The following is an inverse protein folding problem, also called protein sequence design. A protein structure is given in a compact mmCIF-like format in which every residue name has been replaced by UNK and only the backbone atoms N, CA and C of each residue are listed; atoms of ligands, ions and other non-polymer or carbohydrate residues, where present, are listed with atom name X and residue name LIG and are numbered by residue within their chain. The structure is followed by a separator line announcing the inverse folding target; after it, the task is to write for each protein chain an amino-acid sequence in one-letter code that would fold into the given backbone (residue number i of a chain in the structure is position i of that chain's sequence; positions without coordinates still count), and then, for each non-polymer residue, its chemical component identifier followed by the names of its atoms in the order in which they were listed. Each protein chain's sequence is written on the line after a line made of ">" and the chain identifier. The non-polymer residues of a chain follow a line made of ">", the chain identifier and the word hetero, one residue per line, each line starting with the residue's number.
data_IF_338122712400
#
_entry.id   IF_338122712400
#
_cell.length_a   1.000
_cell.length_b   1.000
_cell.length_c   1.000
_cell.angle_alpha   90.00
_cell.angle_beta   90.00
_cell.angle_gamma   90.00
#
_symmetry.space_group_name_H-M   'P 1'
#
loop_
_entity.id
_entity.type
_entity.pdbx_description
1 polymer ?
#
# COMPACT_ATOMS: atom_id res chain seq x y z
N UNK A 1 47.88 49.68 17.58
CA UNK A 1 47.39 48.65 18.14
C UNK A 1 46.19 48.69 17.19
N UNK A 2 46.05 47.79 16.15
CA UNK A 2 44.60 47.48 14.98
C UNK A 2 44.73 45.95 15.70
N UNK A 3 43.24 45.67 16.22
CA UNK A 3 41.98 44.73 16.48
C UNK A 3 42.01 43.71 14.94
N UNK A 4 42.31 42.87 14.62
CA UNK A 4 41.56 42.28 13.34
C UNK A 4 40.56 41.27 13.99
N UNK A 5 39.46 41.85 13.83
CA UNK A 5 38.48 40.65 14.16
C UNK A 5 38.45 39.45 13.10
N UNK A 6 38.62 38.29 13.37
CA UNK A 6 38.03 36.94 12.97
C UNK A 6 36.55 37.03 12.83
N UNK A 7 35.80 36.99 11.78
CA UNK A 7 34.44 36.68 11.74
C UNK A 7 34.42 35.29 11.29
N UNK A 8 34.29 34.45 12.25
CA UNK A 8 33.58 32.89 12.12
C UNK A 8 32.37 32.88 11.42
N UNK A 9 32.78 32.28 9.76
CA UNK A 9 31.63 31.80 9.55
C UNK A 9 31.19 30.61 9.79
N UNK A 10 30.05 30.60 10.47
CA UNK A 10 29.45 28.79 10.90
C UNK A 10 28.59 28.91 9.44
N UNK A 11 29.31 27.50 9.37
CA UNK A 11 28.78 26.66 8.19
C UNK A 11 27.97 25.73 8.89
N UNK A 12 26.61 26.26 8.80
CA UNK A 12 25.26 25.34 8.85
C UNK A 12 24.95 24.11 8.00
N UNK A 13 25.26 22.86 8.11
CA UNK A 13 25.21 22.32 7.50
C UNK A 13 23.30 21.82 7.16
N UNK A 14 23.22 22.37 5.71
CA UNK A 14 21.81 22.09 4.92
C UNK A 14 21.40 20.85 5.41
N UNK A 15 20.49 20.84 6.02
CA UNK A 15 19.37 19.70 6.42
C UNK A 15 18.97 19.08 5.59
N UNK A 16 19.70 18.32 4.88
CA UNK A 16 19.33 17.53 3.84
C UNK A 16 18.11 16.54 4.12
N UNK A 17 16.81 17.23 3.72
CA UNK A 17 15.23 17.04 3.88
C UNK A 17 14.91 15.93 2.68
N UNK A 18 15.36 14.79 3.55
CA UNK A 18 14.93 13.20 3.10
C UNK A 18 13.14 13.46 2.71
N UNK A 19 12.89 13.11 1.51
CA UNK A 19 11.92 12.76 1.31
C UNK A 19 11.31 11.44 2.02
N UNK A 20 9.43 11.86 2.19
CA UNK A 20 9.19 11.09 3.20
C UNK A 20 9.12 9.40 2.22
N UNK A 21 9.59 8.65 3.13
CA UNK A 21 9.52 7.05 2.15
C UNK A 21 8.43 6.52 1.96
N UNK A 22 7.75 5.70 1.05
CA UNK A 22 6.56 4.95 0.85
C UNK A 22 6.87 3.87 1.52
N UNK A 23 7.57 3.80 2.40
CA UNK A 23 8.04 1.79 2.87
C UNK A 23 6.74 1.08 2.84
N UNK A 24 5.69 1.01 3.14
CA UNK A 24 4.72 0.62 3.14
C UNK A 24 3.86 0.45 2.10
N UNK A 25 2.97 -0.75 2.08
CA UNK A 25 1.88 -0.84 1.32
C UNK A 25 0.98 0.41 1.59
N UNK A 26 0.20 1.15 0.43
CA UNK A 26 -0.66 2.10 0.96
C UNK A 26 0.24 3.49 1.64
N UNK A 27 1.82 3.88 2.10
CA UNK A 27 2.00 4.41 2.05
C UNK A 27 2.44 4.75 4.13
N UNK A 28 1.67 3.77 5.01
CA UNK A 28 1.50 3.89 5.89
C UNK A 28 1.10 3.27 6.78
N UNK A 29 1.11 3.04 7.69
CA UNK A 29 0.29 1.95 8.77
C UNK A 29 -0.93 2.07 9.26
N UNK A 30 -1.47 3.28 8.56
CA UNK A 30 -3.36 3.49 8.61
C UNK A 30 -3.49 2.91 7.63
N UNK A 31 -2.43 2.13 6.11
CA UNK A 31 -3.46 2.46 5.14
C UNK A 31 -4.25 2.81 4.75
N UNK A 32 -3.84 4.41 5.02
CA UNK A 32 -4.16 5.78 4.16
C UNK A 32 -4.36 5.96 2.50
N UNK A 33 -3.18 5.51 2.02
CA UNK A 33 -3.06 6.12 0.61
C UNK A 33 -3.14 7.28 0.04
N UNK A 34 -2.25 8.25 1.18
CA UNK A 34 -2.37 9.70 1.15
C UNK A 34 -0.52 9.58 1.05
N UNK A 35 -0.33 11.10 0.59
CA UNK A 35 0.71 11.25 0.78
C UNK A 35 1.00 12.87 0.78
N UNK A 36 2.08 13.78 1.51
CA UNK A 36 2.54 15.12 1.45
C UNK A 36 3.42 15.12 0.50
N UNK A 37 3.90 14.48 -0.26
CA UNK A 37 4.95 14.81 -1.01
C UNK A 37 4.55 15.30 -2.36
N UNK A 38 5.03 16.25 -3.06
CA UNK A 38 5.31 17.05 -3.95
C UNK A 38 5.75 16.64 -5.30
N UNK A 39 4.68 16.43 -5.86
CA UNK A 39 5.05 15.87 -7.41
C UNK A 39 4.89 17.28 -7.92
N UNK A 40 5.55 16.69 -9.34
CA UNK A 40 5.85 18.06 -10.89
C UNK A 40 4.52 17.77 -11.05
N UNK A 41 3.96 19.65 -12.07
CA UNK A 41 2.62 19.37 -12.35
C UNK A 41 2.57 18.60 -13.58
N UNK A 42 3.55 18.03 -14.37
CA UNK A 42 3.52 17.23 -15.32
C UNK A 42 4.97 16.26 -15.31
N UNK A 43 4.07 15.28 -15.15
CA UNK A 43 5.28 13.69 -14.75
C UNK A 43 5.85 13.54 -16.48
N UNK A 44 7.08 13.32 -16.10
CA UNK A 44 7.71 12.13 -17.82
C UNK A 44 8.26 10.82 -17.17
N UNK A 45 8.15 9.73 -17.96
CA UNK A 45 8.98 8.65 -17.52
C UNK A 45 10.54 9.09 -17.68
N UNK A 46 10.74 8.72 -16.49
CA UNK A 46 12.38 8.54 -16.15
C UNK A 46 13.22 7.71 -16.71
N UNK A 47 12.79 6.63 -16.28
CA UNK A 47 12.90 5.11 -16.64
C UNK A 47 12.22 4.17 -16.29
N UNK A 48 12.68 3.32 -17.01
CA UNK A 48 11.97 1.72 -16.73
C UNK A 48 12.42 0.67 -16.78
N UNK A 49 12.05 -0.37 -15.83
CA UNK A 49 13.23 -1.20 -15.49
C UNK A 49 12.09 -2.77 -15.57
N UNK A 50 12.90 -3.19 -16.40
CA UNK A 50 12.01 -4.97 -16.94
C UNK A 50 12.74 -5.87 -15.76
N UNK A 51 11.31 -6.53 -15.22
CA UNK A 51 11.59 -8.29 -15.03
C UNK A 51 11.06 -9.02 -15.81
N UNK A 52 11.31 -10.70 -15.65
CA UNK A 52 11.07 -11.43 -16.47
C UNK A 52 9.46 -11.68 -16.10
N UNK A 53 8.70 -11.53 -15.35
CA UNK A 53 7.34 -11.77 -15.31
C UNK A 53 6.86 -10.49 -13.93
N UNK A 54 5.40 -10.40 -14.10
CA UNK A 54 4.56 -9.26 -13.72
C UNK A 54 4.96 -8.98 -12.01
N UNK A 55 4.71 -7.61 -12.12
CA UNK A 55 4.41 -6.96 -10.64
C UNK A 55 3.45 -6.77 -10.31
N UNK A 56 2.71 -7.51 -9.64
CA UNK A 56 1.26 -8.00 -9.06
C UNK A 56 1.03 -7.15 -8.04
N UNK A 57 1.99 -6.54 -6.49
CA UNK A 57 2.28 -6.32 -5.41
C UNK A 57 2.54 -4.74 -5.75
N UNK A 58 2.32 -3.69 -4.84
CA UNK A 58 2.87 -2.55 -4.79
C UNK A 58 3.48 -2.38 -4.46
N UNK A 59 5.02 -1.58 -5.61
CA UNK A 59 6.11 -1.16 -4.95
C UNK A 59 6.09 -0.28 -3.79
N UNK A 60 7.75 -0.73 -2.86
CA UNK A 60 7.70 0.33 -2.15
C UNK A 60 9.44 1.05 -2.05
N UNK A 61 9.29 2.63 -1.71
CA UNK A 61 10.25 2.97 -1.60
C UNK A 61 11.05 3.33 -0.09
N UNK A 62 12.20 3.13 -0.19
CA UNK A 62 12.76 3.67 1.51
C UNK A 62 14.30 4.04 1.09
N UNK A 63 14.73 5.35 1.58
CA UNK A 63 15.61 5.99 1.35
C UNK A 63 16.40 5.58 -0.02
N UNK A 64 15.70 6.36 -0.85
CA UNK A 64 15.91 6.33 -2.08
C UNK A 64 16.35 5.09 -3.63
N UNK A 65 15.73 4.19 -2.47
CA UNK A 65 15.50 2.24 -3.20
C UNK A 65 14.29 2.07 -3.57
N UNK A 66 14.51 1.72 -4.70
CA UNK A 66 12.31 1.37 -4.45
C UNK A 66 12.40 -0.21 -4.83
N UNK A 67 11.71 -1.03 -3.92
CA UNK A 67 11.96 -2.63 -3.78
C UNK A 67 10.41 -3.24 -4.02
N UNK A 68 10.86 -3.87 -5.19
CA UNK A 68 9.62 -4.65 -6.01
C UNK A 68 10.00 -6.07 -6.15
N UNK A 69 8.63 -6.87 -5.83
CA UNK A 69 8.16 -8.36 -5.80
C UNK A 69 7.94 -8.51 -7.36
N UNK A 70 8.50 -9.58 -7.46
CA UNK A 70 7.99 -10.10 -9.06
C UNK A 70 7.64 -11.61 -9.12
N UNK A 71 6.39 -11.70 -9.79
CA UNK A 71 6.48 -13.46 -9.74
C UNK A 71 7.92 -14.03 -10.75
N UNK A 72 8.44 -13.90 -11.31
CA UNK A 72 10.11 -13.74 -11.89
C UNK A 72 10.63 -14.39 -10.87
N UNK A 73 9.82 -14.90 -9.44
CA UNK A 73 10.55 -14.45 -7.69
C UNK A 73 12.17 -14.21 -7.38
N UNK A 74 11.86 -13.27 -7.92
CA UNK A 74 12.96 -12.32 -7.27
C UNK A 74 12.18 -11.33 -6.52
N UNK A 75 13.22 -10.73 -5.56
CA UNK A 75 12.83 -8.82 -5.25
C UNK A 75 14.05 -8.42 -6.00
N UNK A 76 13.61 -7.05 -6.18
CA UNK A 76 13.81 -6.47 -6.90
C UNK A 76 14.95 -5.00 -6.32
N UNK A 77 16.37 -3.92 -6.12
CA UNK A 77 16.02 -3.40 -5.20
C UNK A 77 16.98 -2.75 -6.63
N UNK A 78 15.49 -1.52 -6.53
CA UNK A 78 16.29 -0.42 -7.59
C UNK A 78 16.37 0.85 -7.28
N UNK A 79 17.23 1.78 -7.68
CA UNK A 79 17.75 3.07 -7.42
C UNK A 79 16.79 4.31 -7.88
N UNK A 80 16.10 4.84 -6.87
CA UNK A 80 15.31 5.44 -7.73
C UNK A 80 15.33 6.47 -8.75
N UNK A 81 16.50 7.24 -8.33
CA UNK A 81 17.24 8.39 -9.41
C UNK A 81 17.11 7.87 -10.78
N UNK A 82 17.84 7.01 -10.51
CA UNK A 82 18.49 6.55 -12.35
C UNK A 82 18.12 5.24 -12.80
N UNK A 83 17.41 4.44 -12.01
CA UNK A 83 16.59 3.06 -12.35
C UNK A 83 17.16 1.83 -12.57
N UNK A 84 18.86 1.91 -11.78
CA UNK A 84 19.97 1.06 -11.99
C UNK A 84 19.54 0.22 -10.80
N UNK A 85 19.72 -1.44 -11.33
CA UNK A 85 19.63 -2.60 -9.95
C UNK A 85 20.84 -2.33 -9.67
N UNK A 86 20.59 -2.18 -8.01
CA UNK A 86 21.53 -2.36 -6.52
C UNK A 86 21.76 -3.55 -6.44
N UNK A 87 20.56 -4.60 -6.07
CA UNK A 87 20.88 -5.71 -6.24
C UNK A 87 19.06 -6.69 -6.50
N UNK A 88 19.16 -8.01 -6.57
CA UNK A 88 18.23 -8.81 -6.30
C UNK A 88 18.51 -10.23 -5.61
N UNK A 89 17.47 -10.50 -5.17
CA UNK A 89 17.46 -12.11 -4.18
C UNK A 89 16.41 -12.76 -5.28
N UNK A 90 16.59 -13.77 -5.38
CA UNK A 90 15.93 -15.27 -5.71
C UNK A 90 15.11 -15.56 -4.17
N UNK A 91 14.16 -15.76 -4.52
CA UNK A 91 12.92 -16.33 -2.88
C UNK A 91 11.80 -17.29 -3.95
N UNK A 92 10.66 -17.31 -3.49
CA UNK A 92 9.50 -17.29 -4.28
C UNK A 92 8.97 -16.64 -5.31
N UNK A 93 7.48 -16.81 -5.78
CA UNK A 93 6.66 -16.07 -6.46
C UNK A 93 6.49 -15.19 -5.59
N UNK A 94 6.71 -13.78 -6.17
CA UNK A 94 6.45 -12.78 -5.23
C UNK A 94 4.90 -11.67 -5.80
N UNK A 95 3.88 -12.05 -5.32
CA UNK A 95 2.66 -11.23 -6.06
C UNK A 95 2.27 -10.46 -4.61
N UNK A 96 2.80 -10.16 -3.55
CA UNK A 96 2.70 -9.02 -2.13
C UNK A 96 3.80 -8.28 -2.41
N UNK A 97 2.81 -7.24 -1.82
CA UNK A 97 4.17 -5.89 -2.02
C UNK A 97 4.92 -6.24 -0.88
N UNK A 98 6.43 -5.91 -0.47
CA UNK A 98 6.63 -5.55 0.60
C UNK A 98 6.81 -4.27 1.49
N UNK A 99 7.60 -4.45 2.27
CA UNK A 99 6.84 -3.76 3.53
C UNK A 99 8.72 -3.71 3.96
N UNK A 100 9.22 -2.32 4.27
CA UNK A 100 10.30 -1.72 4.80
C UNK A 100 10.77 -1.31 6.32
N UNK A 101 11.02 -1.77 7.32
CA UNK A 101 11.18 -1.44 8.32
C UNK A 101 12.42 -1.29 9.11
N UNK A 102 13.18 0.34 9.09
CA UNK A 102 14.71 0.17 9.55
C UNK A 102 15.42 -0.22 8.43
N UNK A 103 16.62 -1.14 9.10
CA UNK A 103 17.93 -1.61 7.80
C UNK A 103 17.35 -2.99 7.20
N UNK A 104 15.58 -3.65 7.38
CA UNK A 104 15.04 -4.39 6.88
C UNK A 104 14.17 -4.38 5.77
N UNK A 105 13.93 -5.13 4.96
CA UNK A 105 12.97 -6.01 3.38
C UNK A 105 12.22 -6.89 4.32
N UNK A 106 11.21 -6.99 4.01
CA UNK A 106 10.28 -8.21 4.43
C UNK A 106 8.94 -8.33 3.23
N UNK A 107 8.62 -9.60 3.26
CA UNK A 107 7.99 -10.07 2.09
C UNK A 107 7.88 -11.39 2.13
N UNK A 108 5.95 -11.62 1.71
CA UNK A 108 5.83 -13.06 1.71
C UNK A 108 5.81 -13.78 -0.46
N UNK A 109 5.88 -15.00 -0.29
CA UNK A 109 5.30 -15.72 -1.49
C UNK A 109 4.29 -16.56 -1.48
N UNK A 110 4.16 -17.06 -2.88
CA UNK A 110 3.14 -17.96 -3.23
C UNK A 110 3.40 -18.89 -2.47
N UNK A 111 4.66 -19.78 -1.88
CA UNK A 111 4.56 -20.93 -1.24
C UNK A 111 4.10 -20.50 0.40
N UNK A 112 4.13 -19.42 0.79
CA UNK A 112 3.81 -19.56 2.17
C UNK A 112 5.31 -18.53 2.87
N UNK A 113 6.21 -18.87 2.53
CA UNK A 113 7.25 -18.72 2.83
C UNK A 113 7.55 -16.77 2.87
N UNK A 114 7.86 -16.24 4.31
CA UNK A 114 8.16 -15.31 4.56
C UNK A 114 9.88 -14.54 5.11
N UNK A 115 9.70 -14.16 4.18
CA UNK A 115 11.80 -13.72 4.36
C UNK A 115 11.62 -12.30 4.88
N UNK A 116 12.65 -12.01 5.58
CA UNK A 116 13.27 -10.52 5.97
C UNK A 116 14.77 -10.66 5.62
N UNK A 117 14.86 -9.77 4.86
CA UNK A 117 16.26 -9.19 4.37
C UNK A 117 17.45 -7.82 4.59
N UNK A 118 18.20 -7.81 4.62
CA UNK A 118 19.26 -6.85 4.83
C UNK A 118 18.76 -6.07 3.46
N UNK A 119 18.01 -4.95 4.16
CA UNK A 119 18.03 -3.40 3.01
C UNK A 119 19.11 -3.16 2.04
N UNK A 120 20.02 -3.24 2.79
CA UNK A 120 21.22 -2.62 1.52
C UNK A 120 21.70 -3.79 0.99
N UNK A 121 21.65 -4.90 1.02
CA UNK A 121 22.82 -6.35 0.98
C UNK A 121 21.57 -7.08 -0.21
N UNK A 122 20.02 -7.06 0.32
CA UNK A 122 19.27 -8.25 0.19
C UNK A 122 19.74 -9.68 0.26
N UNK A 123 20.62 -9.81 1.32
CA UNK A 123 21.14 -11.15 1.97
C UNK A 123 19.92 -11.52 3.17
N UNK A 124 19.28 -12.59 2.93
CA UNK A 124 18.53 -13.30 3.88
C UNK A 124 18.69 -13.40 5.15
N UNK A 125 18.22 -12.28 6.21
CA UNK A 125 18.48 -12.59 7.55
C UNK A 125 17.97 -13.85 8.54
N UNK A 126 16.39 -14.01 7.87
CA UNK A 126 15.51 -15.08 8.39
C UNK A 126 14.37 -15.35 7.96
N UNK A 127 13.86 -16.09 7.73
CA UNK A 127 12.47 -16.70 7.26
C UNK A 127 11.31 -17.13 8.25
N UNK A 128 10.51 -17.47 7.91
CA UNK A 128 9.19 -17.89 8.26
C UNK A 128 8.11 -18.11 7.54
N UNK A 129 7.96 -19.99 7.81
CA UNK A 129 6.93 -20.58 7.25
C UNK A 129 5.55 -20.67 7.48
N UNK A 130 4.56 -20.05 6.73
CA UNK A 130 2.92 -20.46 6.99
C UNK A 130 2.57 -21.80 6.32
N UNK A 131 1.43 -22.31 6.20
CA UNK A 131 0.36 -23.40 5.98
C UNK A 131 0.08 -22.55 4.60
N UNK A 132 -0.33 -21.48 4.39
CA UNK A 132 -0.80 -20.78 3.13
C UNK A 132 -0.27 -19.77 2.36
N UNK A 133 -0.32 -19.20 1.06
CA UNK A 133 0.27 -18.38 0.70
C UNK A 133 0.42 -16.94 0.99
N UNK A 134 1.46 -16.24 1.26
CA UNK A 134 1.24 -14.38 1.17
C UNK A 134 1.18 -13.59 0.28
N UNK A 135 0.33 -12.75 -0.15
CA UNK A 135 -0.04 -11.90 -1.11
C UNK A 135 -0.26 -10.85 -0.31
N UNK A 136 -0.70 -11.05 0.46
CA UNK A 136 -0.99 -9.44 1.66
C UNK A 136 0.25 -9.18 1.82
N UNK A 137 0.55 -7.46 1.49
CA UNK A 137 1.80 -6.98 2.46
C UNK A 137 1.91 -7.10 4.31
N UNK A 138 2.96 -6.92 4.47
CA UNK A 138 2.95 -6.48 6.32
C UNK A 138 2.89 -5.25 6.02
N UNK A 139 2.20 -4.96 7.79
CA UNK A 139 2.78 -4.14 8.78
C UNK A 139 3.45 -4.02 9.56
N UNK A 140 3.37 -3.01 10.32
CA UNK A 140 4.25 -3.20 11.73
C UNK A 140 3.58 -2.11 12.58
N UNK A 141 4.16 -2.83 14.12
CA UNK A 141 4.45 -2.50 15.29
C UNK A 141 5.67 -1.86 15.92
N UNK A 142 6.54 -0.66 15.99
CA UNK A 142 8.03 -0.59 16.17
C UNK A 142 8.82 -1.91 15.41
N UNK A 143 9.22 -2.58 16.29
CA UNK A 143 9.78 -3.83 15.68
C UNK A 143 9.46 -4.94 14.99
N UNK A 144 7.97 -5.27 15.49
CA UNK A 144 7.15 -6.06 15.18
C UNK A 144 6.61 -6.36 13.97
N UNK A 145 6.29 -7.32 13.06
CA UNK A 145 5.91 -7.53 12.01
C UNK A 145 4.60 -8.34 11.85
N UNK A 146 3.50 -7.76 11.44
CA UNK A 146 2.23 -8.81 10.86
C UNK A 146 2.08 -8.92 9.64
N UNK A 147 1.63 -10.39 9.83
CA UNK A 147 1.72 -10.99 8.43
C UNK A 147 0.49 -11.85 8.14
N UNK A 148 -0.45 -11.47 7.31
CA UNK A 148 -1.73 -11.80 7.21
C UNK A 148 -1.04 -13.29 6.00
N UNK A 149 -2.06 -13.83 6.20
CA UNK A 149 -1.58 -15.60 5.51
C UNK A 149 -2.98 -15.93 4.56
N UNK A 150 -3.07 -16.73 3.78
CA UNK A 150 -3.94 -17.60 3.09
C UNK A 150 -4.75 -18.79 4.17
N UNK A 151 -3.49 -18.98 5.14
CA UNK A 151 -3.79 -20.33 5.68
C UNK A 151 -5.02 -19.57 7.21
N UNK A 152 -5.62 -18.50 6.80
CA UNK A 152 -6.66 -18.05 7.91
C UNK A 152 -5.69 -17.29 8.94
N UNK A 153 -5.08 -17.69 9.01
CA UNK A 153 -3.96 -16.78 10.41
C UNK A 153 -3.37 -15.22 10.07
N UNK A 154 -3.47 -14.28 11.03
CA UNK A 154 -2.69 -13.20 11.14
C UNK A 154 -1.90 -13.78 12.06
N UNK A 155 -0.62 -13.01 11.80
CA UNK A 155 1.16 -13.60 12.59
C UNK A 155 1.66 -12.22 12.81
N UNK A 156 1.58 -12.39 14.23
CA UNK A 156 2.82 -11.09 15.29
C UNK A 156 4.18 -11.86 15.34
N UNK A 157 5.04 -11.01 14.55
CA UNK A 157 6.73 -11.74 15.11
C UNK A 157 7.38 -10.81 15.37
N UNK A 158 8.05 -11.00 16.34
CA UNK A 158 9.60 -9.88 16.45
C UNK A 158 10.39 -9.77 15.59
N UNK A 159 11.55 -8.60 16.01
CA UNK A 159 12.17 -8.76 14.97
C UNK A 159 13.26 -9.75 14.07
N UNK A 160 13.48 -10.72 15.12
CA UNK A 160 14.06 -11.86 14.82
C UNK A 160 13.14 -12.84 14.27
N UNK A 161 12.43 -12.68 14.06
CA UNK A 161 11.12 -13.72 13.32
C UNK A 161 10.61 -14.24 14.06
N UNK A 162 10.75 -14.60 15.76
CA UNK A 162 10.29 -15.63 16.73
C UNK A 162 8.07 -15.07 16.98
N UNK A 163 7.92 -16.20 16.68
CA UNK A 163 6.23 -16.03 16.51
C UNK A 163 6.03 -15.22 18.45
N UNK A 164 5.14 -13.71 18.21
CA UNK A 164 4.59 -13.36 19.31
C UNK A 164 3.13 -14.25 19.96
N UNK A 165 2.65 -13.74 18.77
CA UNK A 165 1.12 -14.37 18.83
C UNK A 165 0.35 -14.28 17.95
N UNK A 166 -0.98 -14.86 17.22
CA UNK A 166 -1.55 -15.46 16.40
C UNK A 166 -2.46 -15.31 16.23
N UNK A 167 -3.19 -14.96 15.34
CA UNK A 167 -4.67 -15.16 15.34
C UNK A 167 -5.47 -15.47 14.11
N UNK A 168 -6.82 -16.41 14.16
CA UNK A 168 -6.90 -17.37 12.84
C UNK A 168 -8.47 -16.78 13.15
N UNK A 169 -8.74 -16.60 11.66
CA UNK A 169 -10.48 -16.39 11.40
C UNK A 169 -10.74 -17.47 10.37
N UNK A 170 -12.27 -17.31 10.25
CA UNK A 170 -12.65 -18.57 9.07
C UNK A 170 -12.39 -17.72 7.59
N UNK A 171 -11.28 -18.57 6.79
CA UNK A 171 -11.31 -18.17 5.23
C UNK A 171 -10.00 -16.95 5.30
N UNK A 172 -9.27 -17.30 3.87
CA UNK A 172 -8.09 -16.69 3.60
C UNK A 172 -7.63 -15.35 4.00
N UNK A 173 -7.30 -14.79 4.03
CA UNK A 173 -6.56 -13.55 4.47
C UNK A 173 -5.54 -12.98 3.45
N UNK A 174 -6.22 -11.75 2.46
CA UNK A 174 -6.11 -11.70 1.43
C UNK A 174 -5.44 -9.95 1.37
N UNK A 175 -5.89 -9.41 2.40
CA UNK A 175 -6.18 -7.68 2.54
C UNK A 175 -4.41 -7.04 3.77
N UNK A 176 -3.86 -6.32 3.57
CA UNK A 176 -2.99 -5.72 4.93
C UNK A 176 -3.96 -5.55 5.57
N UNK A 177 -3.41 -5.62 6.71
CA UNK A 177 -3.62 -5.21 8.07
C UNK A 177 -3.24 -3.66 8.38
N UNK A 178 -4.45 -3.02 8.69
CA UNK A 178 -3.98 -1.95 9.36
C UNK A 178 -3.26 -1.72 10.66
N UNK A 179 -2.54 -0.51 11.27
CA UNK A 179 -2.17 -0.58 12.64
C UNK A 179 -2.88 0.82 13.38
N UNK A 180 -3.64 1.04 13.85
CA UNK A 180 -3.48 2.29 14.80
C UNK A 180 -3.96 2.33 16.50
N UNK A 181 -4.06 3.08 16.92
CA UNK A 181 -4.38 3.44 18.27
C UNK A 181 -4.16 2.36 18.92
N UNK A 182 -2.76 1.51 19.08
CA UNK A 182 -2.42 0.28 19.68
C UNK A 182 -3.49 -0.57 19.24
N UNK A 183 -4.21 -0.97 18.25
CA UNK A 183 -5.00 -2.45 18.30
C UNK A 183 -4.52 -2.00 16.27
N UNK A 184 -4.49 -3.37 15.59
CA UNK A 184 -4.57 -3.74 14.68
C UNK A 184 -5.81 -3.99 14.03
N UNK A 185 -6.34 -4.27 12.59
CA UNK A 185 -7.55 -3.78 12.35
C UNK A 185 -7.34 -4.79 11.04
N UNK A 186 -8.20 -6.09 11.28
CA UNK A 186 -7.92 -7.27 9.77
C UNK A 186 -9.48 -7.59 9.20
N UNK A 187 -9.73 -7.24 8.03
CA UNK A 187 -10.80 -7.53 7.49
C UNK A 187 -10.59 -8.48 6.46
N UNK A 188 -11.45 -9.64 7.27
CA UNK A 188 -11.06 -10.96 6.43
C UNK A 188 -12.26 -11.37 5.34
N UNK A 189 -12.27 -12.79 5.05
CA UNK A 189 -13.16 -13.59 3.71
C UNK A 189 -14.28 -13.95 4.99
N UNK A 190 -13.88 -14.02 6.45
CA UNK A 190 -15.14 -14.28 7.01
C UNK A 190 -15.94 -13.09 7.30
N UNK A 191 -15.97 -12.46 6.34
CA UNK A 191 -17.09 -10.86 6.41
C UNK A 191 -17.17 -10.63 7.58
N UNK A 192 -16.04 -10.36 8.40
CA UNK A 192 -15.56 -9.92 9.92
C UNK A 192 -14.30 -8.75 9.67
N UNK A 193 -14.64 -7.35 10.21
CA UNK A 193 -13.47 -6.96 10.80
C UNK A 193 -13.47 -7.24 12.47
N UNK A 194 -11.89 -8.15 12.23
CA UNK A 194 -11.31 -7.91 13.85
C UNK A 194 -10.80 -7.00 14.19
N UNK A 195 -10.81 -6.28 15.13
CA UNK A 195 -9.83 -5.36 16.13
C UNK A 195 -9.06 -6.00 17.19
N UNK A 196 -8.10 -6.40 17.30
CA UNK A 196 -6.95 -7.08 17.79
C UNK A 196 -6.01 -6.22 18.53
N UNK A 197 -6.31 -6.31 19.89
CA UNK A 197 -4.84 -5.54 20.84
C UNK A 197 -3.41 -5.72 20.58
N UNK A 198 -2.70 -5.08 19.65
CA UNK A 198 -1.51 -5.53 18.83
C UNK A 198 -0.23 -6.12 19.83
N UNK A 199 -0.17 -5.76 20.86
CA UNK A 199 0.80 -6.64 22.41
C UNK A 199 0.62 -8.09 22.33
N UNK A 200 -0.82 -8.38 22.20
CA UNK A 200 -1.34 -9.62 22.85
C UNK A 200 -2.12 -10.33 21.94
N UNK A 201 -2.48 -9.73 21.07
CA UNK A 201 -3.11 -10.42 19.72
C UNK A 201 -4.82 -11.02 19.97
N UNK A 202 -5.34 -10.68 21.23
CA UNK A 202 -6.78 -10.92 22.06
C UNK A 202 -7.15 -9.75 21.17
N UNK A 203 -9.02 -10.22 20.87
CA UNK A 203 -10.15 -9.68 20.51
C UNK A 203 -9.98 -8.60 21.15
N UNK A 204 -10.01 -7.43 21.04
CA UNK A 204 -10.53 -5.88 21.37
C UNK A 204 -12.64 -5.91 21.26
N UNK A 205 -12.77 -6.70 19.94
CA UNK A 205 -14.24 -7.03 19.34
C UNK A 205 -14.09 -6.97 17.84
N UNK A 206 -15.29 -6.91 17.10
CA UNK A 206 -15.90 -6.82 16.06
C UNK A 206 -16.80 -6.89 15.61
N UNK A 207 -16.99 -6.45 13.55
CA UNK A 207 -18.10 -5.60 13.21
C UNK A 207 -18.26 -6.51 11.81
N UNK A 208 -19.77 -7.34 11.68
CA UNK A 208 -19.81 -7.70 10.89
C UNK A 208 -20.26 -6.99 9.34
N UNK A 209 -19.48 -6.97 8.50
CA UNK A 209 -19.15 -6.82 7.31
C UNK A 209 -19.91 -6.86 6.10
N UNK A 210 -21.04 -7.83 6.28
CA UNK A 210 -22.04 -8.21 5.37
C UNK A 210 -21.77 -8.35 4.45
N UNK A 211 -20.57 -8.99 4.18
CA UNK A 211 -19.28 -9.59 2.85
C UNK A 211 -18.17 -9.33 3.18
N UNK A 212 -17.98 -10.82 1.99
CA UNK A 212 -15.68 -10.76 2.51
C UNK A 212 -14.89 -9.97 1.89
N UNK A 213 -13.94 -9.20 2.56
CA UNK A 213 -12.67 -8.03 1.86
C UNK A 213 -11.60 -8.98 1.84
N UNK A 214 -11.22 -8.33 0.47
CA UNK A 214 -9.95 -8.82 0.22
C UNK A 214 -9.03 -7.52 0.55
N UNK A 215 -9.54 -6.64 0.40
CA UNK A 215 -9.00 -5.26 0.62
C UNK A 215 -8.32 -4.83 1.93
N UNK A 216 -6.90 -3.58 2.07
CA UNK A 216 -6.38 -3.41 3.14
C UNK A 216 -7.45 -2.20 3.51
N UNK A 217 -7.94 -2.21 5.18
CA UNK A 217 -8.40 -1.48 5.31
C UNK A 217 -7.97 -0.33 5.83
N UNK A 218 -8.61 0.84 5.42
CA UNK A 218 -7.92 2.22 5.79
C UNK A 218 -8.34 2.50 6.78
N UNK A 219 -7.49 3.32 7.57
CA UNK A 219 -7.98 4.18 9.35
C UNK A 219 -7.20 5.72 8.80
N UNK A 220 -8.37 6.36 8.98
CA UNK A 220 -8.59 7.96 9.62
C UNK A 220 -8.92 8.21 10.55
N UNK A 221 -8.68 8.79 11.67
CA UNK A 221 -9.34 9.35 12.64
C UNK A 221 -9.83 8.30 13.59
N UNK A 222 -11.23 8.18 13.74
CA UNK A 222 -11.79 7.23 14.89
C UNK A 222 -12.40 6.43 13.40
N UNK A 223 -12.18 6.28 12.55
CA UNK A 223 -13.16 5.81 11.27
C UNK A 223 -12.02 4.51 10.27
N UNK A 224 -12.76 3.54 10.25
CA UNK A 224 -12.33 2.79 9.78
C UNK A 224 -12.68 2.68 8.30
N UNK A 225 -12.55 1.99 7.03
CA UNK A 225 -12.95 2.34 5.64
C UNK A 225 -12.19 1.17 5.08
N UNK A 226 -13.43 0.39 4.44
CA UNK A 226 -13.09 -0.50 3.21
C UNK A 226 -13.91 -0.77 2.44
N UNK A 227 -13.56 -1.76 1.37
CA UNK A 227 -14.52 -2.07 0.08
C UNK A 227 -14.92 -3.83 0.24
N UNK A 228 -15.68 -4.50 0.17
CA UNK A 228 -16.36 -5.55 0.11
C UNK A 228 -16.68 -6.01 -1.13
N UNK A 229 -16.47 -7.17 -0.97
CA UNK A 229 -17.08 -7.95 -2.06
C UNK A 229 -18.04 -8.35 -2.98
N UNK A 230 -19.27 -7.59 -1.80
CA UNK A 230 -20.76 -7.30 -1.93
C UNK A 230 -20.77 -6.37 -1.91
N UNK A 231 -20.07 -5.55 -2.91
CA UNK A 231 -20.26 -4.24 -3.94
C UNK A 231 -20.94 -3.32 -2.88
N UNK A 232 -19.95 -2.70 -1.65
CA UNK A 232 -20.32 -2.25 -0.51
C UNK A 232 -18.62 -1.23 0.14
N UNK A 233 -18.74 -0.47 0.35
CA UNK A 233 -18.07 0.21 0.99
C UNK A 233 -18.63 1.01 2.26
N UNK A 234 -18.17 1.01 3.35
CA UNK A 234 -18.29 1.01 4.50
C UNK A 234 -17.43 1.69 5.27
N UNK A 235 -17.78 2.60 6.42
CA UNK A 235 -17.19 3.54 7.44
C UNK A 235 -17.73 2.55 8.51
N UNK A 236 -16.63 2.55 9.21
CA UNK A 236 -16.65 1.84 11.10
C UNK A 236 -16.39 3.10 11.77
N UNK A 237 -17.23 2.77 12.43
CA UNK A 237 -16.72 3.54 13.68
C UNK A 237 -16.09 3.14 14.94
N UNK A 238 -14.50 3.02 15.17
CA UNK A 238 -13.51 2.12 15.52
C UNK A 238 -14.03 1.97 17.35
N UNK A 239 -14.51 3.36 18.22
CA UNK A 239 -15.17 3.13 19.35
C UNK A 239 -15.94 2.51 19.66
N UNK A 240 -17.16 2.93 19.02
CA UNK A 240 -18.52 1.94 19.01
C UNK A 240 -18.66 0.95 18.04
N UNK A 241 -17.74 0.07 17.55
CA UNK A 241 -17.46 -0.54 16.61
C UNK A 241 -18.57 -1.16 15.73
N UNK A 242 -19.50 -0.14 15.22
CA UNK A 242 -20.59 -0.31 14.23
C UNK A 242 -20.20 0.20 12.95
N UNK A 243 -21.05 0.04 11.94
CA UNK A 243 -20.85 0.78 10.71
C UNK A 243 -21.86 2.16 11.12
N UNK A 244 -20.88 3.05 10.51
CA UNK A 244 -21.66 4.57 10.74
C UNK A 244 -22.60 4.80 9.16
N UNK A 245 -21.89 4.33 8.15
CA UNK A 245 -22.22 5.17 6.58
C UNK A 245 -22.17 3.61 5.69
N UNK A 246 -23.30 3.41 4.92
CA UNK A 246 -22.60 2.12 3.79
C UNK A 246 -22.32 2.96 2.43
N UNK A 247 -22.00 2.29 1.66
CA UNK A 247 -22.33 2.71 -0.22
C UNK A 247 -22.77 1.61 -0.47
N UNK A 248 -23.24 1.21 -1.72
CA UNK A 248 -23.70 0.53 -2.58
C UNK A 248 -23.29 0.89 -3.84
N UNK A 249 -22.43 0.71 -4.95
CA UNK A 249 -22.22 1.18 -6.30
C UNK A 249 -23.79 0.52 -6.96
N UNK A 250 -24.09 1.57 -7.66
CA UNK A 250 -25.92 1.44 -8.49
C UNK A 250 -24.95 0.71 -9.73
N UNK A 251 -26.15 -0.18 -10.37
CA UNK A 251 -26.36 -0.84 -11.75
C UNK A 251 -25.20 -2.19 -11.50
N UNK A 252 -23.86 -2.31 -11.43
CA UNK A 252 -23.22 -3.53 -11.54
C UNK A 252 -22.76 -3.92 -10.13
N UNK A 253 -23.30 -4.90 -9.74
CA UNK A 253 -22.77 -5.04 -8.14
C UNK A 253 -21.37 -6.01 -8.51
N UNK A 254 -20.78 -5.21 -8.57
CA UNK A 254 -19.25 -5.75 -8.99
C UNK A 254 -18.36 -5.34 -7.22
N UNK A 255 -17.28 -6.20 -7.39
CA UNK A 255 -17.14 -6.18 -5.92
C UNK A 255 -15.53 -5.11 -6.13
N UNK A 256 -15.19 -4.56 -4.60
CA UNK A 256 -14.62 -3.10 -4.47
C UNK A 256 -13.22 -4.36 -4.09
N UNK A 257 -12.44 -4.65 -4.78
CA UNK A 257 -10.78 -5.03 -4.46
C UNK A 257 -9.97 -4.05 -4.16
N UNK A 258 -9.98 -2.91 -4.58
CA UNK A 258 -9.29 -1.89 -3.95
C UNK A 258 -9.41 -1.50 -2.89
N UNK A 259 -7.91 -1.08 -2.14
CA UNK A 259 -7.75 -0.20 -1.20
C UNK A 259 -8.37 0.90 -1.17
N UNK A 260 -9.40 1.51 -0.42
CA UNK A 260 -9.89 2.90 -0.17
C UNK A 260 -8.25 3.88 0.18
N UNK A 261 -8.19 4.88 -0.81
CA UNK A 261 -7.44 6.25 -0.48
C UNK A 261 -8.23 7.28 0.34
N UNK A 262 -7.97 7.43 1.45
CA UNK A 262 -8.53 8.13 2.63
C UNK A 262 -8.21 9.95 3.02
N UNK A 263 -8.36 11.20 2.94
CA UNK A 263 -7.93 11.87 3.35
C UNK A 263 -9.14 12.55 4.01
N UNK A 264 -9.27 13.80 4.08
CA UNK A 264 -10.22 14.69 5.13
C UNK A 264 -11.91 14.65 4.61
N UNK A 265 -11.59 14.67 3.29
CA UNK A 265 -12.63 14.88 2.60
C UNK A 265 -13.54 13.85 2.17
N UNK A 266 -12.21 12.78 1.54
CA UNK A 266 -13.10 12.02 0.57
C UNK A 266 -12.75 10.43 1.31
N UNK A 267 -12.99 9.66 0.50
CA UNK A 267 -12.44 7.93 0.35
C UNK A 267 -13.24 7.97 -1.11
N UNK A 268 -11.55 7.43 -1.44
CA UNK A 268 -11.71 7.43 -3.20
C UNK A 268 -11.15 5.89 -3.19
N UNK A 269 -12.04 4.92 -4.30
CA UNK A 269 -12.08 3.39 -4.25
C UNK A 269 -12.19 3.02 -5.72
N UNK A 270 -11.09 2.40 -6.28
CA UNK A 270 -11.53 1.62 -7.26
C UNK A 270 -12.68 0.16 -6.98
N UNK A 271 -12.95 -0.02 -8.11
CA UNK A 271 -14.37 -1.17 -8.48
C UNK A 271 -13.54 -1.82 -9.78
N UNK A 272 -14.49 -3.17 -9.71
CA UNK A 272 -14.14 -4.36 -10.42
C UNK A 272 -15.78 -3.44 -11.87
N UNK A 273 -16.46 -2.51 -11.92
CA UNK A 273 -17.65 -1.83 -12.08
C UNK A 273 -17.26 -0.98 -13.27
N UNK A 274 -16.20 -0.74 -13.87
CA UNK A 274 -14.88 0.01 -14.37
C UNK A 274 -15.03 1.53 -14.21
N UNK A 275 -14.94 1.41 -12.59
CA UNK A 275 -15.17 3.12 -12.26
C UNK A 275 -13.95 3.47 -10.99
N UNK A 276 -13.60 4.53 -10.97
CA UNK A 276 -12.99 4.94 -9.66
C UNK A 276 -14.21 5.70 -8.91
N UNK A 277 -14.49 5.60 -7.61
CA UNK A 277 -15.85 6.24 -7.01
C UNK A 277 -15.15 6.84 -5.94
N UNK A 278 -15.36 8.64 -6.09
CA UNK A 278 -15.30 9.44 -4.92
C UNK A 278 -16.82 9.35 -3.70
N UNK A 279 -16.30 9.37 -2.44
CA UNK A 279 -17.75 9.47 -1.53
C UNK A 279 -17.19 10.88 -0.42
N UNK A 280 -18.41 11.04 0.10
CA UNK A 280 -17.71 12.32 1.00
C UNK A 280 -17.58 11.26 2.25
N UNK A 281 -16.34 11.50 3.16
CA UNK A 281 -15.77 10.89 4.04
C UNK A 281 -16.72 10.42 4.87
N UNK A 282 -17.78 11.35 5.43
CA UNK A 282 -18.12 11.93 6.59
C UNK A 282 -19.71 11.14 6.66
N UNK A 283 -19.72 10.88 5.16
CA UNK A 283 -21.59 10.84 4.60
C UNK A 283 -21.97 9.29 4.34
N UNK A 284 -20.95 9.23 3.45
CA UNK A 284 -20.47 7.94 2.29
C UNK A 284 -21.56 8.48 1.08
N UNK A 285 -21.74 9.84 0.76
CA UNK A 285 -22.80 10.32 -0.38
C UNK A 285 -21.43 9.72 -1.43
N UNK A 286 -22.22 9.50 -2.41
CA UNK A 286 -21.37 10.05 -3.78
C UNK A 286 -20.95 11.45 -4.29
N UNK A 287 -20.06 12.11 -4.11
CA UNK A 287 -19.41 13.23 -4.72
C UNK A 287 -19.01 13.00 -6.63
N UNK A 288 -18.50 11.92 -6.47
CA UNK A 288 -18.40 12.07 -7.90
C UNK A 288 -17.78 10.32 -8.96
N UNK A 289 -18.16 9.97 -9.36
CA UNK A 289 -17.24 8.43 -9.93
C UNK A 289 -16.49 8.75 -11.51
N UNK A 290 -15.35 8.20 -11.53
CA UNK A 290 -14.84 8.29 -13.22
C UNK A 290 -14.27 7.31 -14.05
N UNK A 291 -15.37 6.84 -14.91
CA UNK A 291 -15.24 6.12 -16.01
C UNK A 291 -13.72 5.43 -16.21
N UNK A 292 -13.26 4.21 -16.21
CA UNK A 292 -11.97 3.53 -17.24
C UNK A 292 -12.52 2.68 -18.48
N UNK A 293 -11.76 2.29 -18.97
CA UNK A 293 -11.75 1.33 -20.04
C UNK A 293 -11.98 -0.07 -19.40
N UNK A 294 -11.52 0.05 -18.42
CA UNK A 294 -11.65 -2.21 -17.58
C UNK A 294 -11.63 -1.15 -15.78
N UNK A 295 -11.82 -2.53 -15.52
CA UNK A 295 -11.81 -2.64 -14.19
C UNK A 295 -10.71 -2.09 -13.11
N UNK A 296 -11.06 -1.53 -12.04
CA UNK A 296 -10.17 -1.28 -10.96
C UNK A 296 -9.42 -1.76 -9.74
N UNK A 297 -8.87 -2.97 -9.51
CA UNK A 297 -8.06 -3.58 -8.83
C UNK A 297 -7.02 -2.64 -7.99
N UNK A 298 -6.35 -1.82 -9.32
CA UNK A 298 -5.22 -0.47 -8.51
C UNK A 298 -5.59 -0.02 -7.03
N UNK A 299 -5.12 0.39 -5.77
CA UNK A 299 -5.66 1.25 -4.85
C UNK A 299 -5.07 2.20 -5.12
N UNK A 300 -6.04 3.46 -5.48
CA UNK A 300 -5.82 5.04 -5.49
C UNK A 300 -5.32 5.47 -4.45
N UNK A 301 -3.50 6.57 -4.84
CA UNK A 301 -3.15 7.37 -4.17
C UNK A 301 -3.51 8.76 -4.01
N UNK A 302 -3.62 9.49 -3.33
CA UNK A 302 -4.02 10.89 -3.20
C UNK A 302 -2.65 11.59 -3.08
N UNK A 303 -2.27 12.75 -3.41
CA UNK A 303 -1.22 13.00 -3.39
C UNK A 303 -1.05 14.28 -3.79
N UNK A 304 -1.32 15.64 -2.67
CA UNK A 304 -1.84 16.96 -2.64
C UNK A 304 -3.13 16.93 -3.22
N UNK A 305 -3.61 17.77 -4.55
CA UNK A 305 -4.72 17.70 -5.15
C UNK A 305 -5.03 16.72 -6.15
N UNK A 306 -4.51 15.74 -6.17
CA UNK A 306 -4.08 15.22 -7.47
C UNK A 306 -4.24 13.74 -6.94
N UNK A 307 -5.17 12.97 -7.28
CA UNK A 307 -5.11 11.50 -7.91
C UNK A 307 -4.79 10.79 -9.01
N UNK A 308 -4.29 9.49 -8.22
CA UNK A 308 -3.34 8.62 -9.00
C UNK A 308 -3.81 7.38 -9.04
N UNK A 309 -4.08 6.61 -9.98
CA UNK A 309 -5.00 5.08 -9.89
C UNK A 309 -4.64 4.29 -11.09
N UNK A 310 -4.25 3.20 -10.78
CA UNK A 310 -4.09 2.20 -12.18
C UNK A 310 -5.19 1.39 -12.50
N UNK A 311 -5.37 1.05 -13.84
CA UNK A 311 -6.27 0.13 -14.24
C UNK A 311 -6.25 -1.18 -14.96
N UNK A 312 -7.02 -1.89 -15.42
CA UNK A 312 -6.66 -3.23 -16.48
C UNK A 312 -6.62 -2.83 -17.58
N UNK A 313 -6.85 -1.57 -18.06
CA UNK A 313 -7.10 -1.05 -19.00
C UNK A 313 -5.34 -0.78 -19.89
N UNK A 314 -4.43 -0.88 -18.87
CA UNK A 314 -3.13 -0.42 -19.16
C UNK A 314 -2.62 0.91 -18.67
N UNK A 315 -3.88 1.94 -18.21
CA UNK A 315 -3.90 2.97 -17.93
C UNK A 315 -3.00 3.78 -16.52
N UNK A 316 -1.89 4.55 -16.30
CA UNK A 316 -2.50 5.51 -15.18
C UNK A 316 -2.84 6.11 -15.62
N UNK A 317 -3.91 6.68 -14.72
CA UNK A 317 -5.03 7.72 -14.27
C UNK A 317 -4.69 8.87 -13.48
N UNK A 318 -4.72 10.06 -13.75
CA UNK A 318 -4.40 11.42 -12.91
C UNK A 318 -5.67 11.94 -12.54
N UNK A 319 -6.09 12.40 -11.79
CA UNK A 319 -7.42 13.42 -11.21
C UNK A 319 -7.20 14.36 -10.64
N UNK A 320 -7.92 15.15 -10.36
CA UNK A 320 -8.07 16.10 -9.28
C UNK A 320 -9.18 15.44 -8.38
N UNK A 321 -8.95 16.57 -7.06
CA UNK A 321 -10.10 16.05 -6.20
C UNK A 321 -11.76 16.30 -6.40
N UNK A 322 -12.02 16.88 -7.69
CA UNK A 322 -13.21 16.71 -8.15
C UNK A 322 -13.53 15.74 -9.08
N UNK A 323 -12.35 14.89 -9.78
CA UNK A 323 -13.27 13.99 -10.24
C UNK A 323 -12.70 13.60 -11.75
N UNK A 324 -12.60 15.31 -12.23
CA UNK A 324 -11.42 15.76 -13.95
C UNK A 324 -10.21 14.82 -14.18
N UNK A 325 -10.36 14.51 -15.08
CA UNK A 325 -8.42 13.94 -15.64
C UNK A 325 -8.21 14.93 -15.87
N UNK A 326 -7.02 15.25 -15.39
CA UNK A 326 -5.81 16.09 -15.58
C UNK A 326 -4.72 15.31 -16.59
N UNK A 327 -4.71 14.15 -16.46
CA UNK A 327 -3.15 13.20 -17.79
C UNK A 327 -3.92 11.61 -17.47
N UNK A 328 -3.56 10.93 -18.34
CA UNK A 328 -3.57 9.91 -18.54
C UNK A 328 -2.01 9.17 -19.15
N UNK A 329 -1.23 8.06 -18.85
CA UNK A 329 -0.24 7.66 -18.72
C UNK A 329 -0.56 6.08 -19.55
N UNK A 330 -0.31 5.96 -20.85
CA UNK A 330 -0.55 4.68 -20.90
C UNK A 330 0.50 3.38 -21.00
N UNK A 331 0.59 2.75 -20.38
CA UNK A 331 1.89 1.40 -20.01
C UNK A 331 1.61 0.39 -20.71
N UNK A 332 2.24 -0.85 -20.60
CA UNK A 332 2.84 -1.80 -21.24
C UNK A 332 2.20 -2.79 -20.82
N UNK A 333 1.43 -2.72 -19.48
CA UNK A 333 0.61 -3.85 -18.99
C UNK A 333 -0.25 -3.26 -18.14
N UNK A 334 -1.51 -4.28 -17.39
CA UNK A 334 -2.69 -3.92 -16.25
C UNK A 334 -1.60 -3.26 -15.62
N UNK A 335 -2.13 -2.78 -14.15
CA UNK A 335 -2.14 -2.11 -13.30
C UNK A 335 -2.61 -2.74 -12.24
N UNK A 336 -2.08 -3.82 -11.43
CA UNK A 336 -2.39 -4.21 -10.04
C UNK A 336 -2.50 -3.45 -9.07
N UNK A 337 -1.50 -3.04 -9.02
CA UNK A 337 -0.52 -2.88 -7.74
C UNK A 337 -1.52 -1.05 -7.71
N UNK A 338 -1.02 -0.16 -5.92
CA UNK A 338 -0.99 0.98 -6.46
C UNK A 338 0.15 1.43 -6.54
N UNK A 339 0.15 2.77 -7.22
CA UNK A 339 1.54 3.87 -6.90
C UNK A 339 2.72 4.31 -5.76
N UNK A 340 3.29 4.22 -5.96
CA UNK A 340 4.44 4.58 -4.80
C UNK A 340 4.62 6.04 -4.70
N UNK A 341 5.18 6.32 -3.91
CA UNK A 341 5.69 8.01 -4.06
C UNK A 341 6.75 8.50 -2.93
N UNK A 342 7.70 9.04 -3.44
CA UNK A 342 9.05 9.63 -2.87
C UNK A 342 9.96 10.52 -3.59
N UNK A 343 10.30 11.12 -3.61
CA UNK A 343 11.63 11.90 -3.49
C UNK A 343 11.38 12.90 -5.25
N UNK A 344 9.94 13.02 -5.20
CA UNK A 344 9.18 13.93 -6.44
C UNK A 344 9.00 13.12 -7.62
N UNK A 345 9.20 11.49 -7.20
CA UNK A 345 8.45 10.44 -7.88
C UNK A 345 7.79 9.45 -8.19
N UNK A 346 6.87 9.44 -8.67
CA UNK A 346 5.89 8.07 -8.84
C UNK A 346 6.25 7.03 -9.09
N UNK A 347 6.18 6.09 -9.10
CA UNK A 347 6.27 4.75 -9.15
C UNK A 347 5.42 3.37 -9.24
N UNK A 348 5.64 2.71 -10.44
CA UNK A 348 4.15 1.86 -10.29
C UNK A 348 4.72 0.42 -11.07
N UNK A 349 4.51 -0.40 -10.84
CA UNK A 349 4.45 -1.97 -11.83
C UNK A 349 3.57 -1.82 -12.90
N UNK A 350 3.81 -3.28 -13.44
CA UNK A 350 2.75 -3.66 -14.30
C UNK A 350 2.80 -4.94 -14.13
N UNK A 351 1.36 -6.15 -15.25
CA UNK A 351 1.27 -7.22 -14.85
C UNK A 351 2.41 -8.06 -16.48
N UNK A 352 3.21 -7.03 -16.97
CA UNK A 352 4.53 -7.57 -17.78
C UNK A 352 5.49 -7.18 -17.17
N UNK A 353 5.69 -6.90 -15.88
CA UNK A 353 6.70 -6.73 -15.44
C UNK A 353 7.94 -5.68 -15.39
N UNK A 354 6.97 -4.36 -16.33
CA UNK A 354 7.64 -3.62 -15.81
C UNK A 354 7.66 -2.39 -14.58
N UNK A 355 8.46 -2.09 -13.99
CA UNK A 355 8.73 -1.11 -13.18
C UNK A 355 8.81 0.53 -13.89
N UNK A 356 7.89 1.30 -13.80
CA UNK A 356 7.76 2.52 -14.12
C UNK A 356 8.09 3.67 -13.02
N UNK A 357 8.94 4.59 -13.48
CA UNK A 357 9.21 5.53 -12.68
C UNK A 357 8.78 7.27 -13.49
N UNK A 358 8.03 7.70 -13.09
CA UNK A 358 7.63 9.08 -13.33
C UNK A 358 7.74 10.10 -12.35
N UNK A 359 8.25 11.44 -13.10
CA UNK A 359 8.73 12.46 -12.47
C UNK A 359 8.77 13.45 -13.71
N UNK A 360 9.95 14.93 -12.64
CA UNK A 360 10.68 15.36 -13.64
C UNK A 360 11.20 15.14 -14.51
N UNK A 361 11.47 15.55 -15.22
CA UNK A 361 12.46 15.18 -17.03
C UNK A 361 13.99 15.51 -16.29
#
# INVERSE_FOLDING_TARGET
>A
MLKRFVTLALFVPGSVIFAADWALHRGNATQTGVSAEKLPEKLDIKWEFKTKNGIEGTVVISDGVVFAGSADKHLYAIDLKSGQLKWKRLLGILTASPGVNGDRVYIGDADGKFCCLNKATGAVIWTFETDGQITAAPNFDGDNVLIPAHDSTLYCLNKDGKKIWDFKIEGPIYGAVAVAQGATFLAGCDSTLHVLDLKTGKSLGSVDLKGQSGSAAAVYGDYLYVGTMSNQVLAIHLKKLKIEWEFEAPRRKQPFYASAAVNEDLVVIGCRDDKVWALDRKTGKRKWDFLTEHKVDGSAVIVGERIFVGSFDQKLYVLNLKGEKLAEYSLDGAIMGSPAVSGGCLVIGTDKGTVYCLGAK
#
